data_IF_499383490189
#
_entry.id   IF_499383490189
#
_cell.length_a   1.000
_cell.length_b   1.000
_cell.length_c   1.000
_cell.angle_alpha   90.00
_cell.angle_beta   90.00
_cell.angle_gamma   90.00
#
_symmetry.space_group_name_H-M   'P 1'
#
loop_
_entity.id
_entity.type
_entity.pdbx_description
1 polymer ?
#
# COMPACT_ATOMS: atom_id res chain seq x y z
N UNK A 1 3.91 41.32 16.08
CA UNK A 1 3.45 40.70 17.45
C UNK A 1 1.97 39.83 17.63
N UNK A 2 1.84 38.70 17.26
CA UNK A 2 0.74 37.89 17.66
C UNK A 2 0.84 37.25 18.76
N UNK A 3 0.15 37.80 19.45
CA UNK A 3 -0.09 37.66 20.85
C UNK A 3 -0.89 35.98 20.96
N UNK A 4 -0.51 35.16 21.78
CA UNK A 4 -0.65 33.15 21.39
C UNK A 4 -1.30 33.17 22.11
N UNK A 5 -2.62 33.01 22.85
CA UNK A 5 -3.87 32.60 23.73
C UNK A 5 -3.19 31.46 24.53
N UNK A 6 -2.61 32.01 26.30
CA UNK A 6 -2.45 31.30 26.75
C UNK A 6 -3.14 31.13 27.82
N UNK A 7 -3.69 29.94 28.43
CA UNK A 7 -4.52 29.39 29.28
C UNK A 7 -3.57 29.45 30.61
N UNK A 8 -4.18 30.42 32.31
CA UNK A 8 -3.41 30.23 33.36
C UNK A 8 -3.81 28.76 33.73
N UNK A 9 -4.44 28.14 33.51
CA UNK A 9 -4.94 26.64 34.08
C UNK A 9 -3.13 25.66 34.53
N UNK A 10 -2.42 25.65 33.15
CA UNK A 10 -1.03 24.91 33.63
C UNK A 10 -0.18 26.06 32.84
N UNK A 11 0.67 26.05 34.33
CA UNK A 11 1.97 27.18 34.40
C UNK A 11 2.87 26.15 33.53
N UNK A 12 3.43 25.27 33.71
CA UNK A 12 4.41 24.41 33.26
C UNK A 12 4.50 23.96 31.74
N UNK A 13 2.95 23.92 31.26
CA UNK A 13 2.91 23.13 29.95
C UNK A 13 2.63 24.28 28.75
N UNK A 14 3.38 24.95 27.96
CA UNK A 14 3.23 25.44 26.95
C UNK A 14 2.79 25.04 25.51
N UNK A 15 1.55 25.41 25.18
CA UNK A 15 1.07 24.83 23.96
C UNK A 15 1.46 25.29 22.65
N UNK A 16 2.50 25.19 22.00
CA UNK A 16 3.78 25.91 21.14
C UNK A 16 3.07 24.50 19.86
N UNK A 17 2.81 23.90 20.25
CA UNK A 17 1.95 22.75 18.69
C UNK A 17 0.41 23.63 18.29
N UNK A 18 -0.11 23.99 19.37
CA UNK A 18 -1.37 24.57 18.87
C UNK A 18 -1.47 25.68 18.05
N UNK A 19 -0.19 26.47 18.62
CA UNK A 19 0.21 28.14 17.83
C UNK A 19 0.32 27.24 16.55
N UNK A 20 1.71 26.59 16.42
CA UNK A 20 1.94 26.33 14.85
C UNK A 20 1.04 25.56 14.03
N UNK A 21 0.21 25.23 14.62
CA UNK A 21 -0.65 24.34 14.26
C UNK A 21 -1.38 25.24 13.29
N UNK A 22 -1.89 26.38 13.93
CA UNK A 22 -3.48 26.91 13.77
C UNK A 22 -2.61 27.90 12.59
N UNK A 23 -1.22 28.02 12.84
CA UNK A 23 -0.90 29.10 11.38
C UNK A 23 -0.56 28.48 10.68
N UNK A 24 0.05 26.93 10.76
CA UNK A 24 -0.12 26.06 9.71
C UNK A 24 -1.50 25.96 8.71
N UNK A 25 -2.30 26.08 9.43
CA UNK A 25 -3.75 26.11 9.07
C UNK A 25 -3.91 27.55 7.87
N UNK A 26 -3.43 28.36 8.50
CA UNK A 26 -3.46 29.58 7.85
C UNK A 26 -3.00 29.84 6.22
N UNK A 27 -1.73 28.89 6.08
CA UNK A 27 -0.72 28.94 5.55
C UNK A 27 -1.37 27.51 4.35
N UNK A 28 -2.00 27.03 4.43
CA UNK A 28 -2.83 25.88 3.71
C UNK A 28 -3.34 25.94 3.04
N UNK A 29 -3.20 25.91 1.80
CA UNK A 29 -3.74 26.23 0.58
C UNK A 29 -5.46 25.58 -0.05
N UNK A 30 -5.31 24.29 0.39
CA UNK A 30 -5.99 22.76 0.62
C UNK A 30 -7.28 23.13 2.69
N UNK A 31 -7.25 23.92 2.62
CA UNK A 31 -7.81 24.08 4.42
C UNK A 31 -8.89 25.29 3.78
N UNK A 32 -9.91 24.67 4.20
CA UNK A 32 -11.45 25.65 5.05
C UNK A 32 -11.82 25.48 6.30
N UNK A 33 -11.78 27.09 6.76
CA UNK A 33 -12.36 26.56 8.39
C UNK A 33 -14.03 27.52 8.21
N UNK A 34 -14.98 26.61 8.75
CA UNK A 34 -16.17 26.89 8.63
C UNK A 34 -16.78 27.16 9.83
N UNK A 35 -17.44 27.89 10.27
CA UNK A 35 -18.45 28.07 11.89
C UNK A 35 -19.44 26.85 11.26
N UNK A 36 -20.63 26.62 12.72
CA UNK A 36 -21.57 25.95 12.84
C UNK A 36 -22.89 26.21 12.07
N UNK A 37 -22.62 27.17 11.02
CA UNK A 37 -23.68 27.30 10.43
C UNK A 37 -23.34 26.84 8.75
N UNK A 38 -21.94 26.29 8.72
CA UNK A 38 -21.01 26.01 7.19
C UNK A 38 -20.53 27.85 6.67
N UNK A 39 -20.27 28.36 7.16
CA UNK A 39 -20.22 29.99 6.56
C UNK A 39 -18.78 29.81 6.69
N UNK A 40 -18.11 30.28 5.41
CA UNK A 40 -16.76 30.67 5.35
C UNK A 40 -16.03 31.51 6.17
N UNK A 41 -14.93 31.20 7.18
CA UNK A 41 -14.18 31.91 8.14
C UNK A 41 -12.94 32.26 7.17
N UNK A 42 -12.85 33.76 6.87
CA UNK A 42 -11.55 34.74 6.21
C UNK A 42 -10.39 34.24 7.09
N UNK A 43 -9.84 33.14 7.56
CA UNK A 43 -8.82 32.83 8.25
C UNK A 43 -7.64 32.93 7.08
N UNK A 44 -7.94 32.66 5.77
CA UNK A 44 -6.98 32.58 4.81
C UNK A 44 -7.59 33.00 3.55
N UNK A 45 -6.67 34.11 2.83
CA UNK A 45 -7.27 34.69 1.73
C UNK A 45 -7.19 33.49 0.45
N UNK A 46 -6.33 32.83 0.56
CA UNK A 46 -7.14 31.81 -0.77
C UNK A 46 -8.13 31.18 -1.24
N UNK A 47 -8.99 31.05 -0.46
CA UNK A 47 -10.39 30.80 0.20
C UNK A 47 -11.70 31.67 -0.96
N UNK A 48 -11.14 32.80 -1.19
CA UNK A 48 -11.77 33.22 -1.81
C UNK A 48 -11.62 33.33 -3.36
N UNK A 49 -11.16 32.59 -3.78
CA UNK A 49 -10.34 32.65 -5.24
C UNK A 49 -10.64 31.33 -6.20
N UNK A 50 -11.19 30.52 -5.20
CA UNK A 50 -11.46 28.94 -5.11
C UNK A 50 -12.78 28.46 -6.41
N UNK A 51 -11.81 28.66 -8.16
CA UNK A 51 -12.58 28.71 -9.12
C UNK A 51 -12.84 26.64 -9.09
N UNK A 52 -13.90 26.15 -9.42
CA UNK A 52 -14.06 24.97 -9.90
C UNK A 52 -13.59 24.82 -10.59
N UNK A 53 -12.58 23.51 -10.86
CA UNK A 53 -11.85 22.60 -11.97
C UNK A 53 -13.01 22.33 -13.13
N UNK A 54 -13.12 22.29 -14.33
CA UNK A 54 -13.81 21.90 -15.07
C UNK A 54 -13.53 20.22 -15.38
N UNK A 55 -14.86 19.93 -15.73
CA UNK A 55 -14.72 18.40 -15.61
C UNK A 55 -13.83 17.97 -16.94
N UNK A 56 -13.40 18.59 -17.87
CA UNK A 56 -12.27 18.41 -19.05
C UNK A 56 -10.84 18.37 -17.97
N UNK A 57 -10.75 18.95 -17.30
CA UNK A 57 -9.27 18.95 -16.75
C UNK A 57 -8.85 18.12 -15.70
N UNK A 58 -9.85 16.80 -15.12
CA UNK A 58 -9.81 15.82 -14.46
C UNK A 58 -8.85 14.95 -15.93
N UNK A 59 -9.09 15.01 -16.64
CA UNK A 59 -8.49 13.74 -17.72
C UNK A 59 -6.94 13.96 -18.00
N UNK A 60 -6.18 15.30 -16.85
CA UNK A 60 -4.86 15.41 -16.78
C UNK A 60 -4.54 13.97 -15.84
N UNK A 61 -5.33 13.75 -14.54
CA UNK A 61 -4.81 12.49 -13.46
C UNK A 61 -4.88 11.23 -14.74
N UNK A 62 -4.95 11.32 -16.29
CA UNK A 62 -5.44 10.54 -17.47
C UNK A 62 -3.92 9.63 -17.84
N UNK A 63 -2.76 10.51 -17.76
CA UNK A 63 -2.09 9.96 -18.45
C UNK A 63 -1.19 9.00 -17.69
N UNK A 64 -0.59 9.18 -16.04
CA UNK A 64 -0.35 7.55 -15.53
C UNK A 64 -1.41 6.55 -15.64
N UNK A 65 -2.38 6.54 -15.62
CA UNK A 65 -3.69 6.13 -15.96
C UNK A 65 -2.96 5.12 -17.42
N UNK A 66 -3.63 5.81 -18.27
CA UNK A 66 -3.62 5.62 -20.06
C UNK A 66 -2.26 4.39 -20.39
N UNK A 67 -0.73 5.45 -19.33
CA UNK A 67 0.28 4.26 -19.13
C UNK A 67 0.42 3.17 -18.53
N UNK A 68 -0.18 3.39 -17.59
CA UNK A 68 -0.89 2.04 -16.65
C UNK A 68 -1.34 0.90 -17.54
N UNK A 69 -2.55 1.62 -18.29
CA UNK A 69 -3.52 0.35 -19.44
C UNK A 69 -2.60 -0.17 -20.19
N UNK A 70 -1.86 0.70 -20.69
CA UNK A 70 -0.80 0.32 -22.14
C UNK A 70 -0.18 -0.76 -21.16
N UNK A 71 0.53 -0.71 -20.05
CA UNK A 71 1.47 -1.31 -19.54
C UNK A 71 0.96 -2.73 -19.49
N UNK A 72 -0.37 -2.63 -18.91
CA UNK A 72 -1.56 -4.05 -18.19
C UNK A 72 -1.80 -4.59 -19.66
N UNK A 73 -1.68 -4.19 -21.18
CA UNK A 73 -2.24 -4.79 -22.13
C UNK A 73 -1.24 -5.18 -22.71
N UNK A 74 0.26 -4.66 -22.71
CA UNK A 74 1.20 -5.39 -23.52
C UNK A 74 1.83 -6.53 -22.31
N UNK A 75 1.51 -6.28 -21.29
CA UNK A 75 2.04 -7.92 -20.86
C UNK A 75 0.72 -9.25 -20.51
N UNK A 76 -0.06 -8.54 -21.29
CA UNK A 76 -1.78 -9.35 -20.86
C UNK A 76 -0.98 -11.10 -21.40
N UNK A 77 -0.66 -11.16 -22.14
CA UNK A 77 -0.47 -12.82 -22.22
C UNK A 77 0.52 -13.48 -22.03
N UNK A 78 1.49 -12.72 -21.08
CA UNK A 78 2.76 -12.85 -20.29
C UNK A 78 2.43 -13.88 -19.00
N UNK A 79 1.65 -15.21 -18.97
CA UNK A 79 1.42 -15.62 -17.71
C UNK A 79 2.76 -16.18 -17.35
N UNK A 80 3.26 -15.59 -15.56
CA UNK A 80 1.71 -15.08 -14.55
C UNK A 80 1.82 -13.33 -14.42
N UNK A 81 2.79 -13.16 -14.89
CA UNK A 81 3.05 -11.51 -14.99
C UNK A 81 2.33 -10.88 -15.24
N UNK A 82 0.89 -11.02 -16.29
CA UNK A 82 -0.28 -10.60 -16.89
C UNK A 82 -1.42 -10.19 -16.17
N UNK A 83 -1.18 -11.32 -15.40
CA UNK A 83 -2.11 -11.86 -14.14
C UNK A 83 -2.06 -11.10 -13.18
N UNK A 84 -0.87 -10.85 -12.54
CA UNK A 84 -0.64 -10.14 -11.58
C UNK A 84 -0.45 -8.62 -11.54
N UNK A 85 0.03 -7.98 -12.92
CA UNK A 85 0.06 -6.63 -12.77
C UNK A 85 -1.46 -6.17 -13.22
N UNK A 86 -2.19 -6.80 -13.64
CA UNK A 86 -3.56 -6.32 -13.48
C UNK A 86 -4.43 -6.01 -12.59
N UNK A 87 -3.85 -6.46 -10.96
CA UNK A 87 -4.29 -6.09 -10.32
C UNK A 87 -3.79 -4.81 -9.49
N UNK A 88 -2.42 -4.13 -9.99
CA UNK A 88 -1.83 -2.71 -9.82
C UNK A 88 -2.68 -1.86 -9.59
N UNK A 89 -3.17 -0.86 -8.79
CA UNK A 89 -3.87 0.50 -9.28
C UNK A 89 -3.15 1.37 -9.77
N UNK A 90 -1.75 1.70 -9.69
CA UNK A 90 -1.05 2.54 -9.91
C UNK A 90 0.22 2.11 -10.85
N UNK A 91 0.77 2.85 -11.62
CA UNK A 91 1.98 2.61 -12.41
C UNK A 91 3.09 2.75 -11.69
N UNK A 92 3.23 3.46 -10.66
CA UNK A 92 4.33 3.20 -9.79
C UNK A 92 4.48 1.35 -8.82
N UNK A 93 3.19 1.07 -8.33
CA UNK A 93 3.02 -0.29 -7.77
C UNK A 93 3.45 -1.88 -9.12
N UNK A 94 3.08 -0.87 -10.39
CA UNK A 94 3.13 -1.90 -11.82
C UNK A 94 4.17 -2.34 -11.79
N UNK A 95 5.26 -0.82 -11.77
CA UNK A 95 6.60 -0.91 -12.03
C UNK A 95 7.54 -2.10 -10.83
N UNK A 96 7.27 -1.83 -9.86
CA UNK A 96 7.77 -1.89 -8.40
C UNK A 96 7.89 -3.92 -8.50
N UNK A 97 6.20 -4.18 -9.23
CA UNK A 97 6.38 -5.05 -9.11
C UNK A 97 6.86 -6.55 -10.32
N UNK A 98 7.00 -5.39 -11.17
CA UNK A 98 7.61 -5.81 -12.44
C UNK A 98 9.01 -6.00 -12.42
N UNK A 99 9.05 -4.98 -11.56
CA UNK A 99 11.13 -5.08 -11.44
C UNK A 99 11.48 -6.72 -10.05
N UNK A 100 10.69 -6.54 -9.35
CA UNK A 100 10.58 -7.78 -8.42
C UNK A 100 10.78 -9.06 -9.13
N UNK A 101 9.23 -9.35 -10.09
CA UNK A 101 9.31 -10.57 -10.63
C UNK A 101 10.53 -10.35 -11.72
N UNK A 102 11.11 -9.95 -12.30
CA UNK A 102 12.42 -9.93 -13.14
C UNK A 102 13.50 -10.33 -11.96
N UNK A 103 13.91 -9.66 -11.29
CA UNK A 103 14.74 -10.57 -10.15
C UNK A 103 14.58 -11.39 -9.36
N UNK A 104 12.93 -12.43 -9.20
CA UNK A 104 12.93 -13.39 -9.31
C UNK A 104 13.09 -14.52 -10.40
N UNK A 105 13.20 -14.14 -11.81
CA UNK A 105 13.12 -15.27 -12.65
C UNK A 105 14.66 -14.74 -13.15
N UNK A 106 15.67 -14.00 -12.61
CA UNK A 106 16.82 -14.23 -13.15
C UNK A 106 17.79 -15.11 -12.08
N UNK A 107 18.40 -15.67 -13.07
CA UNK A 107 18.75 -16.73 -12.45
C UNK A 107 20.35 -16.57 -11.42
N UNK A 108 20.25 -15.33 -10.82
CA UNK A 108 21.14 -14.86 -9.89
C UNK A 108 21.07 -15.33 -8.66
N UNK A 109 21.95 -16.50 -8.17
CA UNK A 109 22.18 -16.85 -6.36
C UNK A 109 22.19 -16.20 -5.76
N UNK A 110 22.52 -15.14 -5.56
CA UNK A 110 22.23 -14.00 -4.61
C UNK A 110 21.59 -12.88 -5.56
N UNK A 111 21.19 -12.26 -5.12
CA UNK A 111 19.79 -10.99 -5.07
C UNK A 111 19.33 -10.28 -4.16
N UNK A 112 19.47 -8.82 -3.75
CA UNK A 112 18.81 -8.35 -2.53
C UNK A 112 18.66 -7.05 -3.21
N UNK A 113 16.89 -6.97 -3.17
CA UNK A 113 16.21 -5.80 -3.63
C UNK A 113 15.51 -4.88 -2.30
N UNK A 114 15.81 -4.05 -2.73
CA UNK A 114 15.09 -2.49 -1.55
C UNK A 114 13.77 -1.99 -1.89
N UNK A 115 12.67 -1.95 -1.40
CA UNK A 115 11.87 -1.43 -1.40
C UNK A 115 10.84 -0.40 -0.92
N UNK A 116 11.08 1.09 -0.87
CA UNK A 116 11.32 2.27 0.20
C UNK A 116 10.04 3.06 -0.60
N UNK A 117 9.11 3.10 0.65
CA UNK A 117 7.97 3.73 -0.06
C UNK A 117 7.26 4.71 1.13
N UNK A 118 6.71 5.80 1.51
CA UNK A 118 5.88 6.39 2.73
C UNK A 118 4.92 5.43 3.15
N UNK A 119 4.65 5.67 3.92
CA UNK A 119 3.44 4.69 4.82
C UNK A 119 1.82 4.77 4.24
N UNK A 120 1.14 4.05 3.67
CA UNK A 120 0.13 3.85 2.79
C UNK A 120 -0.11 3.40 1.30
N UNK A 121 1.43 3.85 0.41
CA UNK A 121 1.85 3.86 -0.63
C UNK A 121 1.54 2.27 -1.56
N UNK A 122 1.27 1.55 -0.57
CA UNK A 122 0.91 0.00 -0.89
C UNK A 122 1.87 -1.31 -1.26
N UNK A 123 2.99 -1.10 -0.51
CA UNK A 123 4.37 -1.92 -0.38
C UNK A 123 3.91 -3.06 -0.05
N UNK A 124 2.89 -3.60 1.13
CA UNK A 124 2.88 -4.97 1.09
C UNK A 124 1.93 -5.25 0.12
N UNK A 125 0.87 -5.04 -0.69
CA UNK A 125 0.28 -4.94 -1.64
C UNK A 125 0.89 -5.44 -2.78
N UNK A 126 2.33 -4.59 -3.07
CA UNK A 126 3.18 -5.14 -4.26
C UNK A 126 3.92 -6.63 -3.75
N UNK A 127 4.34 -6.57 -2.75
CA UNK A 127 5.23 -7.10 -1.91
C UNK A 127 4.48 -9.02 -2.04
N UNK A 128 3.47 -8.64 -1.68
CA UNK A 128 2.47 -10.05 -1.46
C UNK A 128 2.20 -10.66 -3.03
N UNK A 129 1.88 -9.40 -4.12
CA UNK A 129 1.88 -10.12 -5.33
C UNK A 129 2.83 -11.05 -6.04
N UNK A 130 4.20 -10.16 -5.52
CA UNK A 130 5.94 -10.80 -5.79
C UNK A 130 5.84 -12.11 -5.22
N UNK A 131 5.74 -12.09 -4.37
CA UNK A 131 5.73 -13.57 -3.42
C UNK A 131 4.68 -14.81 -3.91
N UNK A 132 3.32 -14.64 -4.69
CA UNK A 132 2.47 -14.67 -5.37
C UNK A 132 2.92 -15.84 -6.78
N UNK A 133 3.89 -14.62 -7.47
CA UNK A 133 4.93 -14.62 -8.52
C UNK A 133 5.79 -16.07 -8.74
N UNK A 134 6.40 -15.39 -7.54
CA UNK A 134 7.40 -16.84 -6.73
C UNK A 134 6.86 -18.11 -6.80
N UNK A 135 6.00 -18.06 -6.08
CA UNK A 135 5.14 -18.91 -5.96
C UNK A 135 4.58 -19.89 -7.24
N UNK A 136 4.31 -19.45 -8.20
CA UNK A 136 3.81 -19.48 -9.67
C UNK A 136 5.43 -19.96 -10.55
N UNK A 137 6.32 -19.53 -9.84
CA UNK A 137 7.45 -19.44 -11.03
C UNK A 137 8.45 -20.81 -10.04
N UNK A 138 8.42 -21.46 -9.25
CA UNK A 138 8.60 -22.21 -8.35
C UNK A 138 9.27 -22.31 -7.32
N UNK A 139 9.27 -21.21 -6.69
CA UNK A 139 10.12 -21.62 -5.51
C UNK A 139 9.27 -22.25 -4.34
N UNK A 140 10.29 -23.13 -3.72
CA UNK A 140 9.65 -23.75 -2.52
C UNK A 140 9.43 -23.28 -1.11
N UNK A 141 10.86 -22.88 -0.57
CA UNK A 141 10.34 -22.00 0.69
C UNK A 141 10.22 -21.08 0.73
N UNK A 142 9.51 -20.12 0.81
CA UNK A 142 9.53 -18.21 1.05
C UNK A 142 9.40 -18.04 2.50
N UNK A 143 9.86 -17.53 2.83
CA UNK A 143 10.28 -17.15 4.83
C UNK A 143 9.70 -15.03 4.34
N UNK A 144 9.01 -14.92 5.60
CA UNK A 144 8.53 -13.80 5.42
C UNK A 144 9.05 -13.51 6.97
N UNK A 145 9.45 -12.30 7.64
CA UNK A 145 9.51 -11.48 8.49
C UNK A 145 9.26 -10.54 8.71
N UNK A 146 8.36 -10.03 10.08
CA UNK A 146 7.98 -8.65 10.57
C UNK A 146 8.05 -8.60 11.96
N UNK A 147 8.41 -7.36 12.58
CA UNK A 147 8.51 -7.04 13.92
C UNK A 147 7.39 -7.54 14.85
N UNK A 148 6.23 -7.08 13.91
CA UNK A 148 4.74 -7.48 14.64
C UNK A 148 3.97 -8.25 13.72
N UNK A 149 3.15 -9.59 13.61
CA UNK A 149 2.28 -9.97 13.02
C UNK A 149 0.95 -9.25 12.07
N UNK A 150 0.80 -8.08 12.82
CA UNK A 150 -0.41 -7.31 12.69
C UNK A 150 -0.42 -6.86 11.20
N UNK A 151 1.25 -6.60 10.93
CA UNK A 151 2.05 -5.62 9.57
C UNK A 151 1.64 -6.60 8.51
N UNK A 152 1.28 -8.00 8.48
CA UNK A 152 1.31 -9.07 7.62
C UNK A 152 0.10 -9.73 7.13
N UNK A 153 -1.05 -8.47 7.44
CA UNK A 153 -2.74 -9.09 7.66
C UNK A 153 -2.89 -8.60 5.63
N UNK A 154 -2.08 -7.52 5.84
CA UNK A 154 -2.12 -7.02 4.18
C UNK A 154 -1.34 -7.87 3.57
N UNK A 155 -0.27 -8.19 3.19
CA UNK A 155 0.65 -8.60 2.69
C UNK A 155 0.03 -10.27 2.16
N UNK A 156 -0.05 -11.07 3.31
CA UNK A 156 -0.90 -12.23 2.71
C UNK A 156 -2.13 -12.21 2.00
N UNK A 157 -2.87 -11.28 2.62
CA UNK A 157 -4.34 -10.73 1.81
C UNK A 157 -4.06 -11.07 -0.08
N UNK A 158 -2.23 -9.87 0.06
CA UNK A 158 -2.41 -10.02 -1.55
C UNK A 158 -1.64 -11.19 -1.96
N UNK A 159 -1.57 -11.75 -1.24
CA UNK A 159 -0.26 -13.04 -1.69
C UNK A 159 -1.65 -13.89 -1.84
N UNK A 160 -3.04 -14.22 -1.30
CA UNK A 160 -4.03 -15.36 -1.63
C UNK A 160 -4.83 -14.35 -2.88
N UNK A 161 -4.96 -13.12 -2.99
CA UNK A 161 -5.72 -12.32 -4.15
C UNK A 161 -4.72 -12.97 -5.39
N UNK A 162 -3.18 -12.60 -5.21
CA UNK A 162 -2.54 -13.27 -6.19
C UNK A 162 -2.47 -14.54 -6.68
N UNK A 163 -2.34 -15.46 -6.01
CA UNK A 163 -2.83 -16.86 -6.00
C UNK A 163 -3.87 -17.02 -6.81
N UNK A 164 -4.87 -16.93 -6.46
CA UNK A 164 -6.37 -16.61 -7.10
C UNK A 164 -6.64 -16.24 -8.38
N UNK A 165 -5.96 -15.52 -8.67
CA UNK A 165 -5.48 -14.80 -10.18
C UNK A 165 -4.92 -15.86 -11.12
N UNK A 166 -3.60 -16.30 -10.73
CA UNK A 166 -2.97 -17.28 -11.36
C UNK A 166 -4.11 -18.59 -11.25
N UNK A 167 -4.32 -18.98 -10.94
CA UNK A 167 -5.42 -19.91 -10.48
C UNK A 167 -5.15 -21.00 -9.78
N UNK A 168 -4.74 -20.94 -8.68
CA UNK A 168 -5.00 -21.44 -7.85
C UNK A 168 -6.18 -21.19 -6.92
N UNK A 169 -6.55 -22.28 -6.18
CA UNK A 169 -7.70 -22.72 -5.22
C UNK A 169 -7.59 -22.31 -3.90
N UNK A 170 -8.22 -21.79 -2.76
CA UNK A 170 -7.93 -22.67 -1.40
C UNK A 170 -8.70 -23.68 -1.27
N UNK A 171 -8.10 -24.16 -0.20
CA UNK A 171 -8.23 -26.07 -0.25
C UNK A 171 -8.23 -26.94 -0.87
N UNK A 172 -7.95 -26.19 -1.98
CA UNK A 172 -7.81 -27.33 -3.11
C UNK A 172 -6.39 -27.24 -3.32
N UNK A 173 -5.74 -26.26 -3.83
CA UNK A 173 -4.28 -26.38 -4.30
C UNK A 173 -3.38 -25.54 -2.94
N UNK A 174 -4.11 -25.08 -2.27
CA UNK A 174 -3.29 -24.12 -1.18
C UNK A 174 -4.45 -23.96 0.32
N UNK A 175 -3.39 -24.01 1.58
CA UNK A 175 -4.18 -23.98 2.66
C UNK A 175 -3.38 -23.03 3.32
N UNK A 176 -4.90 -22.04 4.79
CA UNK A 176 -3.92 -20.60 5.38
C UNK A 176 -3.94 -22.07 6.50
N UNK A 177 -2.86 -21.49 7.61
CA UNK A 177 -2.47 -21.73 8.68
C UNK A 177 -2.59 -20.58 9.78
N UNK A 178 -3.66 -20.30 10.78
CA UNK A 178 -3.50 -19.15 11.71
C UNK A 178 -3.00 -19.97 12.78
N UNK A 179 -2.34 -18.73 13.59
CA UNK A 179 -2.07 -18.97 15.14
C UNK A 179 -2.32 -19.36 15.66
N UNK A 180 -1.82 -20.02 16.81
CA UNK A 180 -3.08 -20.88 17.81
C UNK A 180 -2.68 -19.80 18.63
N UNK A 181 -1.52 -18.96 19.27
CA UNK A 181 -1.29 -18.05 20.30
C UNK A 181 -1.89 -17.36 20.31
N UNK A 182 -2.92 -16.84 21.38
CA UNK A 182 -4.24 -16.01 22.05
C UNK A 182 -3.64 -14.64 21.72
N UNK A 183 -2.54 -14.51 22.12
CA UNK A 183 -1.66 -12.87 21.60
C UNK A 183 -1.67 -12.92 20.06
N UNK A 184 -1.43 -13.35 19.63
CA UNK A 184 -1.30 -13.27 18.11
C UNK A 184 -2.64 -13.03 17.20
N UNK A 185 -3.67 -13.20 17.64
CA UNK A 185 -5.52 -13.17 17.79
C UNK A 185 -5.98 -13.74 16.21
N UNK A 186 -5.31 -14.99 16.00
CA UNK A 186 -5.86 -15.62 14.64
C UNK A 186 -4.86 -15.49 13.36
N UNK A 187 -4.12 -14.12 13.67
CA UNK A 187 -2.55 -13.79 12.26
C UNK A 187 -2.31 -14.99 11.51
N UNK A 188 -2.51 -14.89 10.56
CA UNK A 188 -2.40 -15.75 9.39
C UNK A 188 -0.55 -15.92 9.47
N UNK A 189 0.44 -17.25 10.10
CA UNK A 189 1.22 -17.36 10.42
C UNK A 189 1.95 -18.69 9.18
N UNK A 190 1.30 -19.18 8.27
CA UNK A 190 1.73 -20.10 7.41
C UNK A 190 0.61 -20.68 6.12
N UNK A 191 1.15 -20.06 4.77
CA UNK A 191 0.59 -20.55 3.81
C UNK A 191 1.13 -21.96 3.33
N UNK A 192 0.76 -23.18 3.23
CA UNK A 192 0.87 -24.70 2.50
C UNK A 192 0.41 -24.43 0.91
N UNK A 193 1.24 -24.68 -0.31
CA UNK A 193 0.92 -24.69 -1.30
C UNK A 193 1.18 -26.19 -1.80
N UNK A 194 0.13 -27.03 -2.38
CA UNK A 194 0.50 -28.53 -3.05
C UNK A 194 -0.02 -28.78 -4.04
N UNK A 195 -0.13 -27.48 -5.21
CA UNK A 195 -1.29 -27.93 -6.54
C UNK A 195 0.13 -28.62 -7.47
N UNK A 196 1.57 -28.01 -7.51
CA UNK A 196 2.42 -28.94 -8.60
C UNK A 196 3.42 -29.92 -7.71
N UNK A 197 4.25 -29.05 -6.51
CA UNK A 197 4.83 -29.74 -5.42
C UNK A 197 4.27 -28.68 -4.37
N UNK A 198 5.26 -29.54 -3.06
CA UNK A 198 5.12 -28.73 -1.72
C UNK A 198 5.57 -27.53 -1.66
N UNK A 199 4.96 -26.48 -1.41
CA UNK A 199 5.63 -24.70 -1.43
C UNK A 199 5.16 -24.82 -0.17
N UNK A 200 5.84 -23.54 0.31
CA UNK A 200 5.69 -23.43 1.75
C UNK A 200 6.35 -21.51 1.88
N UNK A 201 4.86 -20.38 2.17
CA UNK A 201 5.10 -19.62 3.23
C UNK A 201 4.94 -19.07 4.21
N UNK A 202 5.94 -18.84 5.36
CA UNK A 202 5.69 -19.17 6.54
C UNK A 202 6.36 -17.34 6.99
N UNK A 203 6.05 -17.33 8.28
CA UNK A 203 6.55 -16.30 8.64
C UNK A 203 7.38 -16.67 10.00
N UNK A 204 8.82 -15.75 10.15
CA UNK A 204 9.62 -15.89 10.96
C UNK A 204 9.55 -15.06 11.93
N UNK A 205 10.09 -15.33 13.55
CA UNK A 205 10.07 -14.51 14.58
C UNK A 205 11.52 -14.28 14.80
#
# INVERSE_FOLDING_TARGET
>A
MFGGYRTESHSEVVGRFNERFILSLASCRDCVVVDDRLNLLPLSSHINNIQSVSANVKNESNAKQEELTALKTSLAETKPIGQLISKCKTLCQAKALLRLLDVITDKALQSTCSVTAARGRGKSAALGLAISGAIAFGYTNIFVTSPSPDNLKTLFEFVVIGMNIIGFEEHTDFELLQSTNPEFGKALVRINVFKEHRQVIQVCS
#
